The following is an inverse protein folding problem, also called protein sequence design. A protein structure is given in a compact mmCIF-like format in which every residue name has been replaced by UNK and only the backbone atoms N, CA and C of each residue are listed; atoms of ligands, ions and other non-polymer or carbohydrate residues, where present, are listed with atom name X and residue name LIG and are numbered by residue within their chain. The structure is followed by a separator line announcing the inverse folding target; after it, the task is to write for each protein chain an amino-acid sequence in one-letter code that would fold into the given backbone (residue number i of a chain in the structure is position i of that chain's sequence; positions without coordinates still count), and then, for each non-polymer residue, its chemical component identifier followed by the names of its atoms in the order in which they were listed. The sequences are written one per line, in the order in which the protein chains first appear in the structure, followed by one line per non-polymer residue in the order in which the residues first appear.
data_IF_075081670512
#
_entry.id   IF_075081670512
#
_cell.length_a   1.000
_cell.length_b   1.000
_cell.length_c   1.000
_cell.angle_alpha   90.00
_cell.angle_beta   90.00
_cell.angle_gamma   90.00
#
_symmetry.space_group_name_H-M   'P 1'
#
loop_
_entity.id
_entity.type
_entity.pdbx_description
1 polymer ?
#
# COMPACT_ATOMS: atom_id res chain seq x y z
N UNK A 1 -4.09 25.38 11.46
CA UNK A 1 -2.68 25.00 12.53
C UNK A 1 -2.54 24.49 13.69
N UNK A 2 -3.72 24.53 14.43
CA UNK A 2 -3.76 24.24 15.70
C UNK A 2 -4.21 22.65 15.95
N UNK A 3 -4.82 22.08 14.81
CA UNK A 3 -4.95 20.74 14.97
C UNK A 3 -4.38 19.89 13.61
N UNK A 4 -3.48 20.68 13.25
CA UNK A 4 -1.86 20.05 12.45
C UNK A 4 -0.95 19.67 13.97
N UNK A 5 -0.77 21.07 14.63
CA UNK A 5 -0.20 20.50 15.49
C UNK A 5 -0.57 19.36 16.88
N UNK A 6 -1.89 19.28 16.96
CA UNK A 6 -2.76 17.85 17.81
C UNK A 6 -1.92 16.92 17.30
N UNK A 7 -2.35 16.56 15.53
CA UNK A 7 -2.17 15.52 14.67
C UNK A 7 -0.06 15.00 15.13
N UNK A 8 0.56 16.16 14.68
CA UNK A 8 2.19 15.91 15.16
C UNK A 8 1.90 15.71 16.45
N UNK A 9 1.51 16.69 17.33
CA UNK A 9 1.99 15.30 18.79
C UNK A 9 1.36 14.04 19.24
N UNK A 10 0.03 13.65 18.97
CA UNK A 10 -0.32 12.45 18.68
C UNK A 10 0.19 11.40 17.55
N UNK A 11 0.75 11.68 16.55
CA UNK A 11 2.03 10.88 15.74
C UNK A 11 2.96 10.62 16.96
N UNK A 12 3.43 11.93 17.08
CA UNK A 12 5.15 11.61 18.50
C UNK A 12 4.44 11.28 19.52
N UNK A 13 3.13 10.90 20.55
CA UNK A 13 3.36 10.29 21.26
C UNK A 13 3.21 9.09 20.77
N UNK A 14 2.47 8.55 20.11
CA UNK A 14 2.05 7.17 19.51
C UNK A 14 3.27 6.18 19.43
N UNK A 15 3.97 7.48 18.54
CA UNK A 15 5.79 6.71 18.32
C UNK A 15 6.74 6.37 19.42
N UNK A 16 6.45 7.24 19.83
CA UNK A 16 7.21 7.45 21.84
C UNK A 16 6.33 5.98 22.83
N UNK A 17 5.58 5.95 22.69
CA UNK A 17 4.82 4.84 23.19
C UNK A 17 5.36 3.30 22.73
N UNK A 18 5.57 3.20 21.56
CA UNK A 18 5.53 2.14 21.00
C UNK A 18 6.41 1.36 19.97
N UNK A 19 7.79 2.72 20.06
CA UNK A 19 8.82 2.20 19.38
C UNK A 19 8.99 1.40 18.07
N UNK A 20 7.19 1.46 17.54
CA UNK A 20 7.30 0.62 16.38
C UNK A 20 5.67 1.43 15.86
N UNK A 21 5.54 2.61 14.92
CA UNK A 21 4.23 2.81 14.24
C UNK A 21 4.53 1.71 13.15
N UNK A 22 3.68 0.89 12.67
CA UNK A 22 3.92 0.14 11.69
C UNK A 22 2.87 0.97 10.80
N UNK A 23 3.80 0.93 9.26
CA UNK A 23 3.11 1.86 8.10
C UNK A 23 1.65 2.09 8.22
N UNK A 24 0.71 0.85 8.32
CA UNK A 24 -0.72 0.65 8.42
C UNK A 24 -0.69 1.67 9.73
N UNK A 25 -0.55 1.89 10.54
CA UNK A 25 -1.10 2.59 11.62
C UNK A 25 -0.71 3.74 11.69
N UNK A 26 0.29 4.51 10.60
CA UNK A 26 0.59 5.71 10.62
C UNK A 26 -0.42 6.19 9.41
N UNK A 27 -0.49 5.05 8.55
CA UNK A 27 -1.67 5.55 7.23
C UNK A 27 -2.83 5.65 8.05
N UNK A 28 -3.76 5.00 8.67
CA UNK A 28 -4.95 5.17 9.68
C UNK A 28 -4.76 5.84 10.53
N UNK A 29 -3.69 6.36 11.29
CA UNK A 29 -3.63 7.74 12.64
C UNK A 29 -4.21 9.20 11.48
N UNK A 30 -3.57 8.73 9.97
CA UNK A 30 -3.48 10.12 8.80
C UNK A 30 -4.74 10.34 8.48
N UNK A 31 -5.70 8.85 8.15
CA UNK A 31 -6.93 9.58 8.03
C UNK A 31 -7.77 9.74 9.04
N UNK A 32 -7.63 9.84 9.66
CA UNK A 32 -8.32 10.25 11.38
C UNK A 32 -7.58 11.80 11.63
N UNK A 33 -6.46 12.16 11.11
CA UNK A 33 -5.97 13.46 11.55
C UNK A 33 -6.63 14.42 9.96
N UNK A 34 -6.76 14.12 9.58
CA UNK A 34 -7.57 14.65 8.24
C UNK A 34 -8.89 15.14 8.17
N UNK A 35 -9.27 14.07 8.77
CA UNK A 35 -11.08 14.17 8.92
C UNK A 35 -11.78 15.77 9.91
N UNK A 36 -10.21 16.08 10.43
CA UNK A 36 -10.42 17.51 11.42
C UNK A 36 -9.98 18.31 10.18
N UNK A 37 -8.96 18.46 9.48
CA UNK A 37 -8.30 19.25 8.67
C UNK A 37 -9.55 20.21 7.67
N UNK A 38 -10.15 19.14 7.05
CA UNK A 38 -10.43 19.84 5.42
C UNK A 38 -12.38 20.31 5.76
N UNK A 39 -12.69 20.44 7.21
CA UNK A 39 -13.58 20.92 7.41
C UNK A 39 -13.57 22.66 7.55
N UNK A 40 -13.59 23.21 5.83
CA UNK A 40 -13.77 24.68 5.56
C UNK A 40 -14.18 24.66 3.87
N UNK A 41 -15.23 24.57 3.16
CA UNK A 41 -15.97 25.18 2.28
C UNK A 41 -17.02 24.94 2.21
N UNK A 42 -18.70 25.31 1.74
CA UNK A 42 -19.47 25.03 1.55
C UNK A 42 -19.60 25.71 -0.03
N UNK A 43 -19.08 24.63 -0.66
CA UNK A 43 -19.09 24.97 -2.86
C UNK A 43 -20.70 24.60 -2.84
N UNK A 44 -21.43 25.10 -3.98
CA UNK A 44 -22.08 24.33 -4.61
C UNK A 44 -21.79 22.58 -5.06
N UNK A 45 -22.69 22.23 -5.48
CA UNK A 45 -22.76 20.84 -5.98
C UNK A 45 -22.45 20.60 -7.45
N UNK A 46 -21.22 19.85 -7.35
CA UNK A 46 -20.89 19.51 -8.74
C UNK A 46 -21.02 18.58 -9.21
N UNK A 47 -21.71 17.94 -10.03
CA UNK A 47 -22.48 16.94 -10.68
C UNK A 47 -21.71 16.69 -12.04
N UNK A 48 -21.25 15.62 -11.85
CA UNK A 48 -20.45 14.87 -13.56
C UNK A 48 -20.81 13.75 -13.58
N UNK A 49 -20.59 13.52 -14.89
CA UNK A 49 -21.47 12.35 -15.60
C UNK A 49 -20.73 11.07 -16.21
N UNK A 50 -19.23 11.51 -16.01
CA UNK A 50 -17.86 10.30 -16.01
C UNK A 50 -18.20 9.48 -15.38
N UNK A 51 -18.22 8.09 -15.11
CA UNK A 51 -18.34 7.51 -14.08
C UNK A 51 -16.98 7.14 -13.73
N UNK A 52 -16.98 7.05 -12.30
CA UNK A 52 -15.61 6.76 -11.23
C UNK A 52 -15.72 4.97 -11.24
N UNK A 53 -15.25 4.05 -11.39
CA UNK A 53 -14.62 2.79 -11.07
C UNK A 53 -13.50 2.46 -10.01
N UNK A 54 -14.04 2.48 -9.17
CA UNK A 54 -12.95 2.18 -8.24
C UNK A 54 -12.76 0.86 -7.57
N UNK A 55 -11.55 0.45 -8.37
CA UNK A 55 -11.10 -0.71 -7.83
C UNK A 55 -9.88 -1.06 -6.76
N UNK A 56 -10.04 -2.15 -6.18
CA UNK A 56 -9.53 -2.54 -4.61
C UNK A 56 -9.53 -4.15 -4.83
N UNK A 57 -8.62 -4.14 -3.85
CA UNK A 57 -7.62 -5.27 -3.31
C UNK A 57 -6.27 -5.59 -3.16
N UNK A 58 -5.75 -6.75 -3.01
CA UNK A 58 -4.43 -6.74 -2.05
C UNK A 58 -3.59 -6.16 -3.52
N UNK A 59 -2.33 -5.90 -3.10
CA UNK A 59 -1.04 -6.11 -3.59
C UNK A 59 -1.00 -7.95 -4.36
N UNK A 60 -0.45 -8.33 -5.82
CA UNK A 60 0.08 -8.89 -6.50
C UNK A 60 -1.71 -9.70 -6.91
N UNK A 61 -2.50 -8.53 -6.56
CA UNK A 61 -4.33 -9.27 -6.77
C UNK A 61 -4.10 -9.30 -8.31
N UNK A 62 -3.76 -8.29 -9.14
CA UNK A 62 -3.31 -8.25 -10.82
C UNK A 62 -4.22 -6.81 -11.06
N UNK A 63 -4.87 -6.14 -10.44
CA UNK A 63 -4.84 -5.23 -10.21
C UNK A 63 -4.46 -3.90 -11.44
N UNK A 64 -3.09 -3.51 -11.66
CA UNK A 64 -2.59 -3.36 -12.38
C UNK A 64 -2.04 -3.99 -14.49
N UNK A 65 -2.51 -5.41 -14.25
CA UNK A 65 -2.78 -5.82 -15.19
C UNK A 65 -4.00 -5.68 -15.79
N UNK A 66 -4.92 -5.68 -15.14
CA UNK A 66 -6.48 -5.52 -15.75
C UNK A 66 -6.27 -3.61 -16.02
N UNK A 67 -5.86 -3.40 -15.74
CA UNK A 67 -5.95 -1.98 -15.90
C UNK A 67 -5.43 -1.61 -16.92
N UNK A 68 -4.05 -2.17 -17.20
CA UNK A 68 -3.42 -2.47 -18.86
C UNK A 68 -4.24 -2.98 -19.80
N UNK A 69 -5.18 -4.01 -19.44
CA UNK A 69 -6.14 -4.50 -20.41
C UNK A 69 -7.41 -3.68 -20.69
N UNK A 70 -7.88 -2.86 -20.14
CA UNK A 70 -9.00 -1.95 -19.87
C UNK A 70 -8.28 -1.03 -20.59
N UNK A 71 -7.46 0.03 -20.32
CA UNK A 71 -6.94 0.78 -21.29
C UNK A 71 -6.38 0.38 -23.01
N UNK A 72 -6.35 -0.71 -23.61
CA UNK A 72 -6.06 -1.82 -24.58
C UNK A 72 -7.39 -1.77 -25.27
N UNK A 73 -8.62 -1.50 -24.45
CA UNK A 73 -9.71 -1.71 -24.94
C UNK A 73 -10.42 -0.99 -25.18
N UNK A 74 -10.99 0.23 -24.04
CA UNK A 74 -11.53 1.76 -23.96
C UNK A 74 -10.54 2.37 -24.23
N UNK A 75 -10.73 3.19 -25.12
CA UNK A 75 -9.37 4.61 -25.51
C UNK A 75 -10.47 5.78 -25.10
N UNK A 76 -11.76 5.88 -24.88
CA UNK A 76 -12.46 6.58 -24.18
C UNK A 76 -12.39 6.97 -22.74
N UNK A 77 -11.34 5.95 -22.03
CA UNK A 77 -11.63 5.95 -20.93
C UNK A 77 -10.34 6.07 -20.32
N UNK A 78 -9.94 7.14 -18.90
CA UNK A 78 -8.61 7.01 -18.49
C UNK A 78 -8.68 5.95 -17.29
N UNK A 79 -7.46 5.54 -16.74
CA UNK A 79 -6.33 5.12 -15.57
C UNK A 79 -6.37 6.16 -14.43
N UNK A 80 -6.23 6.35 -13.21
CA UNK A 80 -5.68 6.99 -12.35
C UNK A 80 -5.47 6.05 -11.25
N UNK A 81 -4.17 6.11 -10.23
CA UNK A 81 -4.38 4.89 -9.51
C UNK A 81 -2.79 5.40 -8.80
N UNK A 82 -2.70 4.77 -7.31
CA UNK A 82 -1.69 4.69 -6.63
C UNK A 82 -0.03 4.57 -7.52
N UNK A 83 -0.28 3.65 -8.35
CA UNK A 83 0.91 2.55 -8.83
C UNK A 83 1.10 3.05 -10.25
N UNK A 84 0.33 4.02 -10.89
CA UNK A 84 0.54 4.84 -11.94
C UNK A 84 0.47 6.14 -11.65
N UNK A 85 0.18 7.12 -10.99
CA UNK A 85 0.33 8.42 -10.79
C UNK A 85 1.31 9.10 -9.40
N UNK A 86 1.40 7.90 -8.71
CA UNK A 86 2.73 8.15 -7.72
C UNK A 86 3.70 7.56 -7.97
N UNK A 87 4.05 6.92 -8.95
CA UNK A 87 4.98 5.69 -9.46
C UNK A 87 5.74 6.72 -10.30
N UNK A 88 4.94 7.38 -10.97
CA UNK A 88 5.47 8.37 -12.14
C UNK A 88 6.15 9.98 -11.44
N UNK A 89 5.55 9.72 -10.34
CA UNK A 89 5.64 11.24 -9.34
C UNK A 89 7.22 10.51 -8.85
N UNK A 90 7.46 9.31 -8.39
CA UNK A 90 8.50 9.06 -7.75
C UNK A 90 9.57 8.68 -9.22
N UNK A 91 9.41 8.45 -10.07
CA UNK A 91 10.20 8.12 -11.27
C UNK A 91 10.76 10.11 -11.45
N UNK A 92 9.79 10.88 -11.74
CA UNK A 92 9.96 12.14 -11.82
C UNK A 92 10.91 12.88 -10.93
N UNK A 93 10.69 12.36 -9.45
CA UNK A 93 11.57 13.05 -8.78
C UNK A 93 12.88 12.17 -8.21
N UNK A 94 13.05 10.92 -9.31
CA UNK A 94 14.20 10.31 -8.80
C UNK A 94 15.15 10.83 -10.09
N UNK A 95 14.28 11.20 -11.20
CA UNK A 95 15.78 12.20 -12.12
C UNK A 95 15.82 13.09 -12.30
N UNK A 96 15.00 13.82 -11.18
CA UNK A 96 15.21 15.61 -10.80
C UNK A 96 15.45 15.80 -9.53
N UNK A 97 17.10 15.67 -9.47
CA UNK A 97 17.65 16.40 -7.90
C UNK A 97 17.14 17.55 -7.44
N UNK A 98 16.94 18.31 -8.45
CA UNK A 98 16.56 19.98 -7.55
C UNK A 98 14.88 19.39 -7.19
N UNK A 99 13.69 18.90 -8.19
CA UNK A 99 12.97 18.15 -7.38
C UNK A 99 12.43 17.32 -6.01
N UNK A 100 13.60 16.26 -6.36
CA UNK A 100 13.50 15.83 -5.14
C UNK A 100 14.30 16.57 -3.73
N UNK A 101 15.20 17.57 -3.98
CA UNK A 101 15.38 18.41 -3.03
C UNK A 101 14.69 19.48 -2.56
N UNK A 102 13.54 20.04 -3.40
CA UNK A 102 12.84 20.76 -3.32
C UNK A 102 11.32 20.01 -1.82
N UNK A 103 10.87 18.97 -2.94
CA UNK A 103 9.92 18.04 -1.89
C UNK A 103 10.45 17.15 -0.42
N UNK A 104 11.60 16.64 -0.64
CA UNK A 104 12.60 16.10 0.39
C UNK A 104 14.00 16.77 1.28
N UNK A 105 13.83 17.63 0.90
CA UNK A 105 15.31 18.57 1.63
C UNK A 105 16.15 17.98 2.68
N UNK A 106 15.70 17.27 3.36
CA UNK A 106 16.10 16.79 4.85
C UNK A 106 16.73 14.87 4.11
N UNK A 107 16.05 14.61 3.81
CA UNK A 107 16.26 13.25 2.75
C UNK A 107 17.26 13.72 1.79
N UNK A 108 17.29 14.24 0.80
CA UNK A 108 18.26 14.71 -0.22
C UNK A 108 19.95 14.48 0.99
N UNK A 109 19.57 15.79 1.75
CA UNK A 109 20.75 15.87 2.96
C UNK A 109 21.18 14.88 3.33
N UNK A 110 20.14 14.30 4.01
CA UNK A 110 20.80 12.74 4.63
C UNK A 110 21.80 12.04 3.48
N UNK A 111 21.02 11.61 2.25
CA UNK A 111 21.37 11.18 1.10
C UNK A 111 22.95 11.56 0.91
N UNK A 112 23.00 12.66 0.54
CA UNK A 112 24.10 13.69 0.00
C UNK A 112 25.45 13.59 1.18
N UNK A 113 24.87 13.20 3.05
CA UNK A 113 26.16 12.79 3.49
C UNK A 113 26.35 11.50 3.67
N UNK A 114 25.26 10.62 3.22
CA UNK A 114 25.92 9.21 3.43
C UNK A 114 26.35 8.15 1.88
N UNK A 115 25.91 9.21 0.89
CA UNK A 115 26.35 9.11 -0.31
C UNK A 115 28.10 9.67 -0.59
N UNK A 116 28.23 10.56 0.29
CA UNK A 116 29.86 10.59 0.31
C UNK A 116 30.55 9.74 0.61
N UNK A 117 29.96 8.95 1.47
CA UNK A 117 30.54 7.57 2.47
C UNK A 117 31.35 6.63 1.20
N UNK A 118 30.51 6.85 -0.41
CA UNK A 118 30.84 5.63 -1.09
C UNK A 118 30.03 4.08 -0.71
N UNK A 119 29.41 4.16 0.54
CA UNK A 119 29.29 2.50 1.11
C UNK A 119 27.66 2.79 1.21
N UNK A 120 26.62 3.01 -0.10
CA UNK A 120 25.42 3.36 -0.21
C UNK A 120 25.10 2.63 -1.45
N UNK A 121 24.42 1.44 -1.77
CA UNK A 121 24.03 1.00 -2.92
C UNK A 121 22.41 1.49 -3.78
N UNK A 122 21.81 1.73 -2.26
CA UNK A 122 19.83 1.79 -2.88
C UNK A 122 19.36 3.12 -1.79
N UNK A 123 18.96 3.70 -1.96
CA UNK A 123 18.02 4.26 -0.60
C UNK A 123 16.43 4.34 -1.08
N UNK A 124 15.80 2.96 -0.59
CA UNK A 124 13.54 3.36 -0.91
C UNK A 124 12.83 3.90 -0.12
N UNK A 125 11.67 4.55 -0.75
CA UNK A 125 11.23 5.03 -0.31
C UNK A 125 10.61 4.20 1.07
N UNK A 126 10.04 4.78 2.00
CA UNK A 126 10.11 3.66 3.54
C UNK A 126 11.22 3.27 4.54
N UNK A 127 12.30 4.02 4.46
CA UNK A 127 13.47 4.23 5.46
C UNK A 127 13.92 3.28 4.84
N UNK A 128 14.46 2.61 3.88
CA UNK A 128 14.91 1.35 3.83
C UNK A 128 16.26 1.48 3.02
N UNK A 129 17.39 1.52 3.57
CA UNK A 129 18.59 1.88 3.46
C UNK A 129 19.20 0.70 2.74
N UNK A 130 19.75 0.71 1.56
CA UNK A 130 20.91 -0.40 1.13
C UNK A 130 21.95 -0.27 1.52
N UNK A 131 23.16 -0.51 2.15
CA UNK A 131 24.93 -0.30 1.96
C UNK A 131 25.13 -1.22 1.37
N UNK A 132 26.29 -0.78 0.44
CA UNK A 132 27.05 -1.79 -0.10
C UNK A 132 27.77 -3.02 0.65
N UNK A 133 27.82 -4.60 -0.04
CA UNK A 133 28.67 -5.36 0.93
C UNK A 133 30.04 -5.08 1.54
N UNK A 134 30.59 -4.22 0.77
CA UNK A 134 31.87 -3.67 1.24
C UNK A 134 31.62 -2.73 2.21
N UNK A 135 30.75 -2.44 2.87
CA UNK A 135 30.27 -1.25 4.05
C UNK A 135 31.06 -1.93 5.27
N UNK A 136 31.82 -0.94 5.84
CA UNK A 136 32.49 -1.22 7.17
C UNK A 136 31.19 -1.29 8.35
N UNK A 137 31.37 -1.66 9.61
CA UNK A 137 30.75 -1.69 10.41
C UNK A 137 30.57 -0.04 11.06
N UNK A 138 31.75 0.48 11.41
CA UNK A 138 31.75 1.92 11.85
C UNK A 138 31.01 2.67 10.46
N UNK A 139 31.18 2.61 9.15
CA UNK A 139 30.23 3.24 8.64
C UNK A 139 28.70 3.12 8.72
N UNK A 140 28.33 1.91 8.62
CA UNK A 140 26.77 1.63 9.17
C UNK A 140 26.65 2.01 10.44
N UNK A 141 27.11 2.22 11.14
CA UNK A 141 26.70 2.54 12.92
C UNK A 141 27.03 3.95 12.67
N UNK A 142 27.83 4.95 12.23
CA UNK A 142 27.85 6.22 11.56
C UNK A 142 26.36 6.81 10.70
N UNK A 143 26.15 6.32 9.93
CA UNK A 143 25.36 6.36 9.11
C UNK A 143 23.97 6.33 9.84
N UNK A 144 23.71 5.01 11.01
CA UNK A 144 22.31 5.06 12.22
C UNK A 144 22.64 6.04 12.86
N UNK A 145 23.90 6.37 13.58
CA UNK A 145 24.15 7.84 14.76
C UNK A 145 23.55 9.13 13.62
N UNK A 146 23.61 9.14 12.28
CA UNK A 146 23.43 10.18 11.30
C UNK A 146 21.54 10.65 11.49
N UNK A 147 20.90 9.29 11.17
CA UNK A 147 19.57 8.67 11.33
C UNK A 147 19.25 9.04 12.73
N UNK A 148 19.27 10.31 13.37
CA UNK A 148 19.14 10.51 14.81
C UNK A 148 17.02 10.09 14.84
N UNK A 149 16.49 9.33 15.83
CA UNK A 149 14.86 9.02 15.62
C UNK A 149 13.99 10.26 15.50
N UNK A 150 14.26 11.66 16.20
CA UNK A 150 13.05 12.27 15.96
C UNK A 150 13.38 13.11 14.64
N UNK A 151 14.45 13.07 14.14
CA UNK A 151 14.89 13.96 12.47
C UNK A 151 14.10 12.64 11.75
N UNK A 152 13.71 11.13 12.17
CA UNK A 152 13.18 10.34 11.24
C UNK A 152 11.66 10.70 11.28
N UNK A 153 10.79 10.94 12.64
CA UNK A 153 9.50 11.30 13.09
C UNK A 153 8.76 12.47 11.95
N UNK A 154 9.91 13.61 12.26
CA UNK A 154 10.06 14.62 11.40
C UNK A 154 9.72 14.46 9.22
N UNK A 155 10.83 13.32 10.01
CA UNK A 155 10.94 12.99 8.05
C UNK A 155 10.03 12.22 7.60
N UNK A 156 9.10 11.51 8.10
CA UNK A 156 7.87 10.66 7.65
C UNK A 156 6.65 11.33 7.46
N UNK A 157 6.48 12.35 8.48
CA UNK A 157 5.55 13.26 8.77
C UNK A 157 5.37 14.12 7.59
N UNK A 158 6.56 14.56 6.88
CA UNK A 158 6.88 14.60 5.55
C UNK A 158 6.49 14.33 4.06
N UNK A 159 6.96 13.11 4.27
CA UNK A 159 6.93 12.12 3.34
C UNK A 159 5.28 11.94 3.24
N UNK A 160 4.39 11.49 4.49
CA UNK A 160 3.49 11.44 4.75
C UNK A 160 2.56 12.98 3.96
N UNK A 161 2.93 13.82 4.28
CA UNK A 161 1.97 15.11 3.67
C UNK A 161 2.52 15.35 2.19
N UNK A 162 3.68 14.81 1.37
CA UNK A 162 3.53 14.64 0.17
C UNK A 162 2.99 13.81 -0.61
N UNK A 163 2.90 12.41 -0.47
CA UNK A 163 2.26 11.73 -0.65
C UNK A 163 0.43 12.07 -0.74
N UNK A 164 -0.03 12.75 0.17
CA UNK A 164 -1.11 12.80 0.21
C UNK A 164 -2.25 14.15 -0.49
N UNK A 165 -0.55 14.92 -1.21
CA UNK A 165 -0.39 16.21 -1.66
C UNK A 165 -0.80 15.81 -2.98
N UNK A 166 -0.12 14.72 -3.47
CA UNK A 166 -0.10 13.64 -4.87
C UNK A 166 -1.19 13.33 -5.38
N UNK A 167 -1.66 12.46 -3.78
CA UNK A 167 -3.11 11.78 -4.24
C UNK A 167 -4.27 12.74 -4.36
N UNK A 168 -4.32 13.69 -3.55
CA UNK A 168 -5.31 14.95 -3.73
C UNK A 168 -5.16 15.38 -5.19
N UNK A 169 -4.55 15.88 -5.95
CA UNK A 169 -3.48 16.11 -6.90
C UNK A 169 -4.21 15.43 -7.88
N UNK A 170 -4.04 13.50 -7.92
CA UNK A 170 -4.88 12.59 -8.74
C UNK A 170 -6.49 12.73 -8.28
N UNK A 171 -6.64 12.72 -7.78
CA UNK A 171 -8.03 12.89 -6.98
C UNK A 171 -9.33 14.38 -8.08
N UNK A 172 -8.03 15.49 -7.51
CA UNK A 172 -8.71 16.62 -8.41
C UNK A 172 -8.56 16.57 -9.98
N UNK A 173 -7.86 15.18 -10.72
CA UNK A 173 -7.73 15.07 -11.92
C UNK A 173 -8.81 14.31 -12.20
N UNK A 174 -8.71 13.19 -11.75
CA UNK A 174 -10.13 12.03 -11.93
C UNK A 174 -11.45 13.02 -11.93
N UNK A 175 -11.64 13.72 -10.78
CA UNK A 175 -12.78 15.35 -10.94
C UNK A 175 -13.01 15.78 -12.49
N UNK A 176 -11.66 16.24 -13.01
CA UNK A 176 -11.93 16.69 -14.12
C UNK A 176 -12.30 16.12 -15.53
N UNK A 177 -11.73 14.77 -14.97
CA UNK A 177 -11.86 13.81 -16.71
C UNK A 177 -13.34 13.46 -16.62
N UNK A 178 -14.05 13.40 -14.93
CA UNK A 178 -15.46 12.95 -15.09
C UNK A 178 -16.47 14.37 -15.13
N UNK A 179 -16.00 15.50 -15.03
CA UNK A 179 -16.64 16.59 -15.31
C UNK A 179 -16.81 16.90 -16.82
N UNK A 180 -15.53 16.50 -17.94
CA UNK A 180 -15.57 16.34 -19.27
C UNK A 180 -16.00 15.10 -19.84
N UNK A 181 -16.90 14.28 -18.46
CA UNK A 181 -17.52 13.04 -19.15
C UNK A 181 -17.04 12.11 -19.81
N UNK A 182 -15.56 11.92 -19.24
CA UNK A 182 -14.29 10.92 -19.23
C UNK A 182 -14.58 10.18 -18.21
N UNK A 183 -14.98 9.01 -18.33
CA UNK A 183 -15.29 7.85 -16.78
C UNK A 183 -13.37 7.01 -16.75
N UNK A 184 -13.58 7.20 -15.43
CA UNK A 184 -12.36 6.65 -14.75
C UNK A 184 -11.94 5.49 -14.22
N UNK A 185 -10.97 4.88 -14.43
CA UNK A 185 -10.77 3.60 -13.22
C UNK A 185 -9.81 4.16 -11.99
N UNK A 186 -10.15 3.87 -10.97
CA UNK A 186 -9.04 4.35 -10.34
C UNK A 186 -8.66 2.56 -9.43
N UNK A 187 -7.19 2.57 -9.59
CA UNK A 187 -6.60 1.27 -8.65
C UNK A 187 -5.99 2.94 -7.22
N UNK A 188 -6.91 2.84 -6.09
CA UNK A 188 -6.38 3.20 -4.90
C UNK A 188 -6.77 2.38 -3.80
N UNK A 189 -5.60 2.08 -2.96
CA UNK A 189 -5.79 1.93 -1.53
C UNK A 189 -6.65 2.23 -0.64
N UNK A 190 -6.97 3.30 -0.73
CA UNK A 190 -7.33 4.45 0.06
C UNK A 190 -9.04 5.03 -0.20
N UNK A 191 -9.94 4.45 -0.15
CA UNK A 191 -11.46 4.52 -0.25
C UNK A 191 -11.94 5.59 0.72
N UNK A 192 -11.77 5.61 1.52
CA UNK A 192 -11.53 6.43 2.73
C UNK A 192 -11.60 7.96 2.55
N UNK A 193 -9.94 8.14 2.14
CA UNK A 193 -9.93 9.10 1.84
C UNK A 193 -10.25 9.64 0.46
N UNK A 194 -10.95 8.73 -0.44
CA UNK A 194 -11.06 9.09 -1.68
C UNK A 194 -12.91 9.89 -1.56
N UNK A 195 -13.68 8.98 -0.70
CA UNK A 195 -14.99 9.78 0.23
C UNK A 195 -14.97 11.07 0.43
N UNK A 196 -13.79 10.87 1.46
CA UNK A 196 -13.52 12.37 2.48
C UNK A 196 -13.42 13.50 1.80
N UNK A 197 -12.39 13.42 0.42
CA UNK A 197 -12.20 14.34 -0.86
C UNK A 197 -13.23 14.36 -1.77
N UNK A 198 -14.50 13.72 -1.87
CA UNK A 198 -15.92 13.72 -2.52
C UNK A 198 -16.49 14.53 -1.75
N UNK A 199 -16.55 14.39 -0.84
CA UNK A 199 -17.38 14.97 0.20
C UNK A 199 -17.07 16.28 0.50
N UNK A 200 -15.85 16.61 0.62
CA UNK A 200 -15.61 18.27 1.04
C UNK A 200 -15.67 19.19 -0.52
N UNK A 201 -15.21 17.88 -1.68
CA UNK A 201 -15.62 19.22 -2.81
C UNK A 201 -17.03 19.19 -3.29
N UNK A 202 -17.89 18.28 -2.59
CA UNK A 202 -19.29 18.25 -2.76
C UNK A 202 -19.71 17.92 -4.26
N UNK A 203 -18.95 17.16 -4.51
CA UNK A 203 -18.50 16.46 -5.96
C UNK A 203 -19.81 15.16 -5.99
N UNK A 204 -20.63 14.98 -6.55
CA UNK A 204 -21.08 14.01 -7.16
C UNK A 204 -21.60 13.47 -8.60
N UNK A 205 -21.12 11.93 -8.17
CA UNK A 205 -20.85 11.68 -9.60
C UNK A 205 -21.25 9.79 -9.94
N UNK A 206 -21.70 9.49 -10.62
CA UNK A 206 -21.52 7.71 -10.31
C UNK A 206 -20.56 7.03 -10.50
N UNK A 207 -20.47 6.30 -9.24
CA UNK A 207 -19.51 5.43 -8.54
C UNK A 207 -19.67 3.85 -8.76
N UNK A 208 -18.46 2.98 -9.25
CA UNK A 208 -18.59 1.46 -8.75
C UNK A 208 -17.87 1.05 -7.80
N UNK A 209 -17.90 -0.08 -7.25
CA UNK A 209 -16.34 -0.67 -6.70
C UNK A 209 -16.55 -1.81 -7.08
N UNK A 210 -15.42 -2.26 -7.63
CA UNK A 210 -14.49 -3.25 -7.95
C UNK A 210 -13.74 -3.73 -6.84
N UNK A 211 -13.98 -5.02 -6.60
CA UNK A 211 -12.75 -5.52 -5.71
C UNK A 211 -12.30 -7.16 -6.90
N UNK A 212 -10.64 -6.33 -6.87
CA UNK A 212 -10.02 -7.62 -7.66
C UNK A 212 -9.46 -8.63 -6.54
N UNK A 213 -9.27 -9.38 -6.47
CA UNK A 213 -8.50 -10.52 -5.48
C UNK A 213 -8.79 -11.71 -6.36
N UNK A 214 -7.33 -12.23 -5.39
CA UNK A 214 -7.56 -13.39 -5.92
C UNK A 214 -7.55 -14.71 -4.47
N UNK A 215 -7.64 -16.00 -3.92
CA UNK A 215 -7.50 -16.55 -2.95
C UNK A 215 -6.42 -16.45 -1.88
N UNK A 216 -6.42 -16.46 -0.67
CA UNK A 216 -5.03 -16.22 -0.34
C UNK A 216 -3.85 -16.87 -0.53
N UNK A 217 -3.85 -18.40 -0.77
CA UNK A 217 -2.92 -19.30 -1.24
C UNK A 217 -2.37 -19.18 -2.65
N UNK A 218 -3.16 -18.63 -3.10
CA UNK A 218 -2.74 -18.01 -4.88
C UNK A 218 -1.89 -17.32 -4.95
N UNK A 219 -2.36 -15.89 -3.70
CA UNK A 219 -1.86 -14.72 -2.98
C UNK A 219 -0.37 -14.98 -2.88
N UNK A 220 0.03 -15.46 -2.32
CA UNK A 220 1.20 -16.07 -1.21
C UNK A 220 2.20 -16.63 -2.74
N UNK A 221 1.33 -17.70 -3.34
CA UNK A 221 2.11 -18.37 -4.50
C UNK A 221 2.83 -17.29 -5.63
N UNK A 222 1.85 -15.87 -5.81
CA UNK A 222 2.04 -15.46 -6.87
C UNK A 222 3.31 -14.26 -6.73
N UNK A 223 3.04 -14.28 -5.00
CA UNK A 223 4.36 -13.24 -4.62
C UNK A 223 5.10 -13.64 -4.69
N UNK A 224 5.69 -15.20 -4.51
CA UNK A 224 6.83 -15.92 -4.49
C UNK A 224 7.40 -16.03 -6.01
N UNK A 225 6.66 -16.46 -6.63
CA UNK A 225 6.62 -16.53 -8.27
C UNK A 225 7.15 -15.11 -9.06
N UNK A 226 6.72 -13.54 -8.21
CA UNK A 226 7.09 -12.28 -8.62
C UNK A 226 8.32 -12.23 -8.10
N UNK A 227 8.59 -12.33 -7.04
CA UNK A 227 10.36 -12.51 -5.73
C UNK A 227 11.33 -13.38 -6.40
N UNK A 228 10.71 -14.30 -7.11
CA UNK A 228 11.83 -15.02 -7.93
C UNK A 228 12.45 -14.44 -9.24
N UNK A 229 11.22 -14.27 -10.12
CA UNK A 229 11.20 -13.47 -11.25
C UNK A 229 12.19 -12.24 -11.04
N UNK A 230 11.96 -11.34 -10.04
CA UNK A 230 12.52 -10.24 -9.58
C UNK A 230 14.14 -10.60 -9.82
N UNK A 231 14.43 -11.28 -8.75
CA UNK A 231 15.93 -11.49 -8.34
C UNK A 231 16.73 -12.25 -9.27
N UNK A 232 15.73 -13.30 -10.52
CA UNK A 232 16.77 -13.58 -11.59
C UNK A 232 17.20 -12.90 -12.50
N UNK A 233 15.84 -11.51 -12.68
CA UNK A 233 16.28 -10.66 -14.28
C UNK A 233 16.41 -9.55 -13.32
N UNK A 234 17.40 -9.52 -11.90
CA UNK A 234 17.76 -8.46 -11.04
C UNK A 234 17.34 -6.89 -11.73
N UNK A 235 15.31 -7.43 -11.76
CA UNK A 235 14.54 -6.33 -11.33
C UNK A 235 14.22 -5.59 -10.25
N UNK A 236 15.02 -6.04 -9.07
CA UNK A 236 14.31 -5.26 -8.21
C UNK A 236 13.22 -4.75 -7.33
N UNK A 237 12.59 -3.68 -8.57
CA UNK A 237 11.82 -2.70 -8.30
C UNK A 237 10.43 -3.63 -7.92
N UNK A 238 10.24 -4.87 -8.77
CA UNK A 238 9.73 -5.36 -9.00
C UNK A 238 8.95 -6.32 -7.86
N UNK A 239 10.30 -6.30 -7.23
CA UNK A 239 10.25 -7.46 -5.77
C UNK A 239 8.96 -6.33 -4.41
N UNK A 240 8.43 -7.88 -4.28
CA UNK A 240 7.42 -7.37 -3.10
C UNK A 240 7.97 -7.68 -1.90
N UNK A 241 7.42 -7.20 -0.42
CA UNK A 241 7.81 -7.85 0.53
C UNK A 241 6.72 -8.79 0.56
N UNK A 242 7.32 -10.39 1.09
CA UNK A 242 6.24 -11.51 1.19
C UNK A 242 5.34 -11.66 2.13
N UNK A 243 5.68 -10.63 3.14
CA UNK A 243 4.83 -10.93 4.12
C UNK A 243 3.38 -10.32 3.94
N UNK A 244 3.83 -9.18 3.13
CA UNK A 244 2.86 -7.82 3.11
C UNK A 244 1.05 -7.52 2.42
N UNK A 245 1.66 -8.54 0.95
CA UNK A 245 0.26 -8.62 0.45
C UNK A 245 -0.38 -9.48 1.74
N UNK A 246 0.06 -10.02 2.49
CA UNK A 246 -1.16 -10.91 3.35
C UNK A 246 -1.50 -10.42 4.30
N UNK A 247 -0.96 -9.35 4.82
CA UNK A 247 -1.51 -8.57 5.88
C UNK A 247 -2.75 -7.72 5.53
N UNK A 248 -2.42 -6.82 4.06
CA UNK A 248 -3.47 -6.61 2.94
C UNK A 248 -4.87 -7.13 2.91
N UNK A 249 -4.72 -8.75 2.54
CA UNK A 249 -6.04 -9.61 2.45
C UNK A 249 -6.55 -9.44 3.79
N UNK A 250 -6.33 -9.32 5.21
CA UNK A 250 -7.08 -8.63 6.32
C UNK A 250 -7.67 -7.59 5.88
N UNK A 251 -7.36 -6.48 5.22
CA UNK A 251 -7.80 -5.50 5.45
C UNK A 251 -9.06 -5.45 4.45
N UNK A 252 -8.90 -6.47 3.65
CA UNK A 252 -10.23 -6.55 2.57
C UNK A 252 -11.60 -7.87 3.01
N UNK A 253 -10.89 -8.68 3.83
CA UNK A 253 -11.38 -9.93 4.15
C UNK A 253 -11.54 -10.05 5.68
N UNK A 254 -12.92 -10.70 5.83
CA UNK A 254 -12.70 -10.96 7.54
C UNK A 254 -13.35 -12.50 7.36
N UNK A 255 -13.22 -13.00 8.31
CA UNK A 255 -13.88 -14.31 9.18
C UNK A 255 -15.31 -13.94 8.64
N UNK A 256 -15.64 -15.04 8.00
CA UNK A 256 -16.98 -15.47 8.06
C UNK A 256 -17.71 -15.59 9.39
N UNK A 257 -18.65 -14.55 9.33
CA UNK A 257 -19.18 -15.23 10.99
C UNK A 257 -20.54 -15.70 11.19
N UNK A 258 -21.35 -15.29 10.16
CA UNK A 258 -22.60 -16.21 9.27
C UNK A 258 -23.36 -16.71 8.08
N UNK A 259 -24.14 -17.88 8.15
CA UNK A 259 -23.81 -18.40 6.87
C UNK A 259 -24.35 -17.94 5.86
N UNK A 260 -25.71 -17.24 5.54
CA UNK A 260 -25.97 -16.11 4.83
C UNK A 260 -24.86 -15.33 4.08
N UNK A 261 -23.84 -14.50 4.92
CA UNK A 261 -22.39 -13.91 4.21
C UNK A 261 -22.17 -14.87 3.08
N UNK A 262 -21.56 -14.05 1.52
CA UNK A 262 -20.94 -14.50 0.87
C UNK A 262 -19.51 -15.40 1.18
N UNK A 263 -19.11 -16.13 0.67
CA UNK A 263 -17.91 -17.11 0.83
C UNK A 263 -16.91 -16.41 -0.74
N UNK A 264 -16.13 -16.06 0.20
CA UNK A 264 -15.06 -15.57 -1.21
C UNK A 264 -13.66 -16.65 -1.59
N UNK A 265 -13.05 -16.99 0.33
CA UNK A 265 -12.14 -17.86 0.03
C UNK A 265 -12.16 -18.69 1.28
N UNK A 266 -11.58 -20.08 1.07
CA UNK A 266 -11.69 -21.30 2.39
C UNK A 266 -10.24 -21.64 2.78
N UNK A 267 -9.64 -21.50 3.73
CA UNK A 267 -8.33 -21.60 4.32
C UNK A 267 -8.08 -22.40 5.38
N UNK A 268 -7.11 -23.52 5.78
CA UNK A 268 -7.29 -24.14 6.28
C UNK A 268 -6.20 -23.46 7.70
N UNK A 269 -6.65 -23.49 8.67
CA UNK A 269 -5.31 -22.49 9.66
C UNK A 269 -3.92 -23.34 9.94
N UNK A 270 -3.55 -24.67 9.13
CA UNK A 270 -2.36 -25.52 9.33
C UNK A 270 -1.83 -24.49 7.81
N UNK A 271 -2.79 -24.41 6.70
CA UNK A 271 -2.33 -24.01 5.36
C UNK A 271 -1.52 -22.54 5.78
N UNK A 272 -2.67 -22.01 6.36
CA UNK A 272 -2.30 -20.55 6.80
C UNK A 272 -1.15 -20.78 7.53
N UNK A 273 -0.65 -21.18 8.49
CA UNK A 273 0.28 -21.26 9.42
C UNK A 273 1.56 -21.38 8.26
N UNK A 274 1.70 -22.66 7.66
CA UNK A 274 2.08 -23.08 6.70
C UNK A 274 2.80 -21.71 5.81
N UNK A 275 2.09 -21.34 4.68
CA UNK A 275 2.45 -19.93 4.20
C UNK A 275 2.59 -18.54 4.96
N UNK A 276 2.51 -18.47 6.08
CA UNK A 276 3.24 -17.32 6.72
C UNK A 276 4.39 -17.27 7.10
N UNK A 277 4.83 -18.87 7.69
CA UNK A 277 6.22 -19.35 7.78
C UNK A 277 6.87 -19.09 6.85
N UNK A 278 6.58 -19.94 5.46
CA UNK A 278 7.56 -19.47 4.35
C UNK A 278 7.65 -18.52 3.46
N UNK A 279 6.94 -17.73 3.70
CA UNK A 279 6.64 -16.51 2.98
C UNK A 279 7.86 -15.44 4.02
N UNK A 280 7.56 -15.56 5.36
CA UNK A 280 8.63 -15.07 6.60
C UNK A 280 9.92 -15.69 6.27
N UNK A 281 10.09 -16.93 6.15
CA UNK A 281 11.93 -17.34 5.88
C UNK A 281 12.54 -17.11 4.70
N UNK A 282 11.53 -16.41 3.11
CA UNK A 282 11.47 -16.00 2.09
C UNK A 282 12.32 -14.57 2.37
N UNK A 283 11.54 -13.61 3.19
CA UNK A 283 11.95 -12.60 3.92
C UNK A 283 12.98 -12.34 4.29
N UNK A 284 13.26 -13.66 5.20
CA UNK A 284 14.71 -13.67 6.13
C UNK A 284 15.68 -13.74 4.96
N UNK A 285 15.50 -14.77 3.80
CA UNK A 285 16.54 -15.53 3.11
C UNK A 285 17.29 -13.97 2.57
N UNK A 286 16.65 -13.50 1.99
CA UNK A 286 17.01 -11.61 1.05
C UNK A 286 17.32 -10.99 2.36
N UNK A 287 17.07 -11.29 3.55
CA UNK A 287 17.50 -10.01 4.31
C UNK A 287 19.05 -10.47 4.59
N UNK A 288 19.51 -11.82 4.44
CA UNK A 288 20.53 -12.04 4.99
C UNK A 288 21.87 -12.28 3.71
N UNK A 289 21.53 -11.23 3.22
CA UNK A 289 22.63 -10.19 2.31
C UNK A 289 22.90 -8.84 3.48
N UNK A 290 21.97 -8.35 3.79
CA UNK A 290 22.76 -7.31 4.96
C UNK A 290 21.98 -7.53 6.32
N UNK A 291 23.58 -7.95 7.31
CA UNK A 291 23.07 -7.72 8.77
C UNK A 291 22.13 -7.97 9.48
N UNK A 292 22.39 -8.64 10.60
CA UNK A 292 21.54 -8.53 11.85
C UNK A 292 20.40 -9.57 11.77
N UNK A 293 20.57 -11.04 12.12
CA UNK A 293 19.32 -11.54 12.02
C UNK A 293 18.59 -11.81 13.58
N UNK A 294 18.55 -11.01 14.56
CA UNK A 294 18.17 -11.02 15.54
C UNK A 294 16.30 -10.58 15.91
N UNK A 295 16.99 -9.26 14.69
CA UNK A 295 15.62 -8.51 14.70
C UNK A 295 14.73 -8.84 14.09
N UNK A 296 14.60 -8.92 12.91
CA UNK A 296 14.30 -9.78 11.85
C UNK A 296 13.08 -10.67 12.32
N UNK A 297 13.82 -11.25 13.06
CA UNK A 297 13.27 -12.87 13.34
C UNK A 297 12.26 -12.72 14.80
N UNK A 298 12.63 -11.57 15.44
CA UNK A 298 11.51 -10.66 16.00
C UNK A 298 10.38 -10.13 15.69
N UNK A 299 10.26 -9.38 14.55
CA UNK A 299 9.61 -8.74 13.69
C UNK A 299 8.22 -9.48 13.11
N UNK A 300 9.41 -11.06 12.58
CA UNK A 300 8.81 -12.13 11.63
C UNK A 300 7.28 -12.50 13.29
N UNK A 301 7.84 -12.62 13.85
CA UNK A 301 7.21 -13.45 14.74
C UNK A 301 5.71 -12.67 15.25
N UNK A 302 6.27 -11.64 15.00
CA UNK A 302 5.30 -10.14 15.74
C UNK A 302 4.35 -10.47 14.47
N UNK A 303 4.39 -10.00 13.37
CA UNK A 303 3.88 -10.33 12.28
C UNK A 303 2.33 -11.48 12.19
N UNK A 304 2.91 -12.60 12.46
CA UNK A 304 2.48 -13.98 12.30
C UNK A 304 1.78 -13.46 13.77
N UNK A 305 2.55 -13.30 14.86
CA UNK A 305 1.30 -13.08 16.22
C UNK A 305 0.03 -12.27 16.16
N UNK A 306 0.12 -11.50 15.26
CA UNK A 306 -0.92 -10.33 14.48
C UNK A 306 -1.60 -10.87 13.48
N UNK A 307 -1.56 -11.51 12.39
CA UNK A 307 -2.10 -12.29 11.58
C UNK A 307 -3.20 -13.35 11.98
N UNK A 308 -2.94 -14.15 13.03
CA UNK A 308 -3.59 -15.12 14.19
C UNK A 308 -4.17 -13.91 15.10
N UNK A 309 -4.05 -13.54 15.15
CA UNK A 309 -5.11 -12.71 16.26
C UNK A 309 -5.87 -11.59 15.99
N UNK A 310 -5.58 -11.06 14.64
CA UNK A 310 -6.65 -10.09 14.21
C UNK A 310 -7.61 -11.29 13.12
N UNK A 311 -6.98 -12.44 13.39
CA UNK A 311 -8.43 -13.67 13.04
C UNK A 311 -8.81 -14.17 14.09
N UNK A 312 -8.72 -13.72 15.31
CA UNK A 312 -9.15 -14.18 16.22
C UNK A 312 -8.74 -15.24 17.45
N UNK A 313 -7.34 -16.06 16.68
CA UNK A 313 -6.62 -17.34 17.28
C UNK A 313 -5.36 -16.93 17.73
N UNK A 314 -5.43 -17.68 18.90
CA UNK A 314 -3.55 -17.61 19.47
C UNK A 314 -3.07 -18.07 18.87
N UNK A 315 -1.80 -17.91 18.96
CA UNK A 315 -0.36 -18.74 18.06
C UNK A 315 0.28 -19.32 18.72
N UNK A 316 0.83 -20.02 18.74
CA UNK A 316 0.53 -21.01 17.35
C UNK A 316 -1.25 -21.50 17.57
N UNK A 317 -1.36 -21.72 16.40
CA UNK A 317 -3.21 -22.32 16.54
C UNK A 317 -2.92 -24.04 16.90
N UNK A 318 -3.67 -24.16 17.18
CA UNK A 318 -3.76 -25.59 17.93
C UNK A 318 -4.80 -26.38 16.91
N UNK A 319 -5.17 -26.44 16.16
CA UNK A 319 -6.75 -26.77 15.38
C UNK A 319 -6.71 -26.65 13.99
N UNK A 320 -7.02 -27.75 12.94
CA UNK A 320 -7.02 -27.75 11.79
C UNK A 320 -8.06 -27.09 11.20
N UNK A 321 -8.85 -25.90 11.84
CA UNK A 321 -9.95 -25.51 11.23
C UNK A 321 -9.82 -24.45 10.36
N UNK A 322 -10.78 -25.11 9.25
CA UNK A 322 -11.43 -24.32 7.87
C UNK A 322 -11.96 -22.85 7.90
N UNK A 323 -10.90 -21.93 7.82
CA UNK A 323 -11.58 -20.47 7.82
C UNK A 323 -12.50 -20.16 6.19
N UNK A 324 -13.47 -19.59 6.77
CA UNK A 324 -14.14 -19.05 5.33
C UNK A 324 -13.71 -17.46 5.44
N UNK A 325 -13.60 -16.78 4.50
CA UNK A 325 -13.81 -15.36 4.40
C UNK A 325 -14.56 -14.72 3.53
N UNK A 326 -14.82 -13.45 3.73
CA UNK A 326 -15.85 -12.80 3.17
C UNK A 326 -15.15 -11.45 3.00
N UNK A 327 -16.15 -10.79 2.17
CA UNK A 327 -15.32 -8.93 2.07
C UNK A 327 -15.44 -7.91 3.32
N UNK A 328 -14.76 -7.51 3.61
CA UNK A 328 -15.67 -6.04 4.53
C UNK A 328 -16.68 -5.14 4.00
N UNK A 329 -16.04 -4.68 2.78
CA UNK A 329 -16.77 -3.63 2.00
C UNK A 329 -17.66 -4.12 1.43
N UNK A 330 -18.57 -3.68 0.90
CA UNK A 330 -20.01 -3.90 -0.09
C UNK A 330 -18.78 -3.28 -1.56
N UNK A 331 -18.90 -4.24 -2.34
CA UNK A 331 -18.47 -4.89 -3.84
C UNK A 331 -19.67 -4.25 -4.65
N UNK A 332 -20.23 -3.72 -5.62
CA UNK A 332 -21.07 -4.01 -6.52
C UNK A 332 -20.30 -5.42 -7.78
N UNK A 333 -19.08 -5.44 -7.55
CA UNK A 333 -18.66 -6.63 -8.68
C UNK A 333 -17.16 -6.98 -7.79
N UNK A 334 -16.90 -8.19 -7.75
CA UNK A 334 -16.17 -9.29 -7.33
C UNK A 334 -15.97 -10.06 -8.96
N UNK A 335 -14.07 -9.40 -8.81
CA UNK A 335 -13.39 -10.40 -9.70
C UNK A 335 -12.21 -11.34 -8.88
N UNK A 336 -12.01 -12.59 -9.28
CA UNK A 336 -11.51 -13.51 -9.28
C UNK A 336 -10.49 -13.64 -9.79
N UNK A 337 -9.08 -13.82 -10.01
CA UNK A 337 -8.45 -13.35 -11.09
C UNK A 337 -6.72 -14.73 -11.07
N UNK A 338 -7.77 -15.68 -10.49
CA UNK A 338 -7.89 -16.90 -10.57
C UNK A 338 -7.96 -17.61 -11.16
N UNK A 339 -9.63 -16.94 -11.12
CA UNK A 339 -10.67 -18.03 -12.49
C UNK A 339 -10.43 -17.15 -13.86
N UNK A 340 -10.62 -15.66 -13.32
CA UNK A 340 -10.53 -14.43 -14.59
C UNK A 340 -9.52 -14.11 -15.05
N UNK A 341 -9.21 -14.14 -16.09
CA UNK A 341 -7.75 -13.21 -16.76
C UNK A 341 -8.49 -12.21 -17.13
N UNK A 342 -7.15 -11.27 -16.95
CA UNK A 342 -7.32 -9.85 -16.97
C UNK A 342 -7.88 -9.40 -18.07
N UNK A 343 -7.79 -9.69 -19.27
CA UNK A 343 -8.42 -9.74 -20.60
C UNK A 343 -10.12 -9.58 -20.07
N UNK A 344 -10.35 -10.80 -19.52
CA UNK A 344 -11.62 -11.23 -19.37
C UNK A 344 -12.59 -10.21 -18.29
N UNK A 345 -11.56 -9.81 -17.76
CA UNK A 345 -11.90 -8.76 -16.16
C UNK A 345 -12.34 -7.59 -16.67
N UNK A 346 -11.59 -7.13 -17.37
CA UNK A 346 -11.56 -6.16 -18.17
C UNK A 346 -13.08 -5.85 -19.31
N UNK A 347 -13.61 -7.22 -19.80
CA UNK A 347 -14.97 -7.06 -20.67
C UNK A 347 -15.95 -6.65 -19.62
N UNK A 348 -15.86 -8.07 -18.46
CA UNK A 348 -16.52 -7.89 -17.26
C UNK A 348 -17.25 -6.26 -16.85
N UNK A 349 -16.16 -5.19 -16.35
CA UNK A 349 -16.23 -4.19 -15.93
C UNK A 349 -17.10 -3.20 -16.99
N UNK A 350 -16.25 -2.92 -18.31
CA UNK A 350 -16.75 -2.72 -19.50
C UNK A 350 -18.83 -3.11 -19.57
N UNK A 351 -18.77 -4.21 -20.19
CA UNK A 351 -19.96 -4.59 -20.73
C UNK A 351 -21.55 -4.39 -19.30
N UNK A 352 -20.46 -4.17 -18.57
CA UNK A 352 -21.99 -3.84 -17.06
C UNK A 352 -21.59 -1.95 -16.25
N UNK A 353 -21.11 -1.65 -17.07
CA UNK A 353 -20.60 -0.03 -16.84
C UNK A 353 -21.75 0.39 -18.19
#
# INVERSE_FOLDING_TARGET
VELLERFRSDLKFNFRQENNISEFGARKALSQGFRLMMLSSRSMIQRTDGKVILLYGTSTSGKTSLCKEFLNKNLSWDVEGDDISLDQFYVAMSQDIPLFKKYFPYKYHLLSRCMSDQEISLFLFHGIMHCKETASKQAMQRILDTCNQDSIIEDMIKDIEVLLAAQQDMFHRIMRLSASGVSVIVDTMDFEFFYQFKTLQNWECPIQFVLVYCPFEELARRVNARNRGALTKSSLGEYRNPVFPLLQYLTFFRLKLHPKEMLTDKLNVATLLKIVEEQTAESLQVSSIKTELSEITHKSRENLEMVFQQLGFKYPPSDDTVLGFTPIFYCDYMINTQEVSAKDAAEIITSRS
#
